data_IF_763650616270
#
_entry.id   IF_763650616270
#
_cell.length_a   1.000
_cell.length_b   1.000
_cell.length_c   1.000
_cell.angle_alpha   90.00
_cell.angle_beta   90.00
_cell.angle_gamma   90.00
#
_symmetry.space_group_name_H-M   'P 1'
#
loop_
_entity.id
_entity.type
_entity.pdbx_description
1 polymer ?
#
# COMPACT_ATOMS: atom_id res chain seq x y z
N UNK A 1 -8.85 -22.94 6.56
CA UNK A 1 -7.55 -22.06 7.04
C UNK A 1 -7.87 -20.99 6.03
N UNK A 2 -7.68 -20.92 4.37
CA UNK A 2 -8.02 -19.85 3.21
C UNK A 2 -9.00 -18.92 3.81
N UNK A 3 -10.29 -19.28 3.60
CA UNK A 3 -11.59 -18.64 4.19
C UNK A 3 -11.67 -17.78 5.99
N UNK A 4 -10.98 -18.41 6.38
CA UNK A 4 -10.59 -17.65 8.14
C UNK A 4 -9.61 -16.41 7.78
N UNK A 5 -8.68 -16.76 7.28
CA UNK A 5 -7.77 -15.71 6.81
C UNK A 5 -8.03 -14.47 5.52
N UNK A 6 -8.91 -14.56 4.83
CA UNK A 6 -9.94 -13.92 4.22
C UNK A 6 -10.64 -13.20 4.74
N UNK A 7 -11.52 -13.74 5.76
CA UNK A 7 -12.14 -12.59 6.37
C UNK A 7 -11.74 -12.02 7.34
N UNK A 8 -10.42 -12.61 8.32
CA UNK A 8 -10.02 -11.74 8.81
C UNK A 8 -9.38 -10.52 8.19
N UNK A 9 -8.98 -10.84 6.89
CA UNK A 9 -7.66 -9.63 6.15
C UNK A 9 -9.45 -8.58 5.96
N UNK A 10 -10.48 -9.06 5.36
CA UNK A 10 -10.96 -7.95 4.53
C UNK A 10 -11.99 -7.45 6.41
N UNK A 11 -12.27 -7.88 7.28
CA UNK A 11 -12.17 -7.00 8.48
C UNK A 11 -11.68 -6.28 8.79
N UNK A 12 -9.46 -6.23 8.83
CA UNK A 12 -8.93 -5.62 8.92
C UNK A 12 -9.50 -4.48 8.01
N UNK A 13 -8.91 -4.62 6.71
CA UNK A 13 -9.10 -3.59 5.87
C UNK A 13 -9.79 -2.52 5.94
N UNK A 14 -11.73 -3.41 6.31
CA UNK A 14 -12.84 -2.32 6.60
C UNK A 14 -12.89 -1.40 8.18
N UNK A 15 -12.00 -1.94 9.16
CA UNK A 15 -11.85 -1.58 10.13
C UNK A 15 -10.84 0.27 9.71
N UNK A 16 -9.98 -0.50 8.81
CA UNK A 16 -9.15 0.48 8.25
C UNK A 16 -9.77 1.59 7.63
N UNK A 17 -10.80 0.96 6.96
CA UNK A 17 -11.92 2.83 6.60
C UNK A 17 -12.85 3.22 7.50
N UNK A 18 -13.36 2.62 8.53
CA UNK A 18 -13.74 2.97 9.34
C UNK A 18 -13.17 4.36 9.92
N UNK A 19 -11.72 4.16 10.28
CA UNK A 19 -11.21 5.11 10.98
C UNK A 19 -10.87 5.00 12.61
N UNK A 20 -10.84 3.44 12.65
CA UNK A 20 -10.67 2.81 13.95
C UNK A 20 -8.78 3.39 14.06
N UNK A 21 -8.41 3.72 14.69
CA UNK A 21 -7.41 3.69 15.09
C UNK A 21 -6.82 3.01 16.47
N UNK A 22 -5.47 2.59 16.63
CA UNK A 22 -5.12 1.87 17.80
C UNK A 22 -5.22 3.05 19.25
N UNK A 23 -4.91 4.27 19.01
CA UNK A 23 -5.28 5.36 19.77
C UNK A 23 -6.95 4.88 20.27
N UNK A 24 -7.13 4.88 20.30
CA UNK A 24 -9.23 4.70 20.10
C UNK A 24 -9.37 3.00 21.01
N UNK A 25 -8.67 2.09 20.49
CA UNK A 25 -8.48 0.66 21.80
C UNK A 25 -8.08 1.45 22.74
N UNK A 26 -7.21 2.06 23.04
CA UNK A 26 -6.11 2.33 24.28
C UNK A 26 -7.25 3.29 25.26
N UNK A 27 -8.33 3.88 25.09
CA UNK A 27 -9.20 4.75 25.59
C UNK A 27 -10.43 4.24 25.31
N UNK A 28 -10.98 2.87 25.30
CA UNK A 28 -11.97 1.98 25.33
C UNK A 28 -12.67 2.00 26.69
N UNK A 29 -11.32 1.86 27.79
CA UNK A 29 -11.70 2.18 29.17
C UNK A 29 -12.84 3.29 29.69
N UNK A 30 -12.32 4.76 28.97
CA UNK A 30 -13.25 5.38 29.28
C UNK A 30 -14.17 5.88 28.83
N UNK A 31 -14.47 5.05 27.59
CA UNK A 31 -15.88 5.62 26.65
C UNK A 31 -16.88 4.35 27.76
N UNK A 32 -16.37 3.15 28.30
CA UNK A 32 -17.32 2.46 28.90
C UNK A 32 -18.02 3.47 30.33
N UNK A 33 -16.83 3.91 31.04
CA UNK A 33 -16.85 4.51 32.73
C UNK A 33 -17.34 5.58 32.17
N UNK A 34 -17.76 6.86 31.22
CA UNK A 34 -18.52 7.72 30.40
C UNK A 34 -19.55 7.34 30.53
N UNK A 35 -20.36 6.32 29.75
CA UNK A 35 -21.27 5.38 29.49
C UNK A 35 -21.99 4.68 30.62
N UNK A 36 -20.97 4.60 31.69
CA UNK A 36 -21.65 4.04 33.08
C UNK A 36 -22.26 5.72 33.67
N UNK A 37 -21.67 6.56 33.51
CA UNK A 37 -21.64 7.84 34.39
C UNK A 37 -23.21 8.35 33.56
N UNK A 38 -23.28 8.44 32.11
CA UNK A 38 -24.49 8.50 31.98
C UNK A 38 -25.84 7.65 32.22
N UNK A 39 -25.94 6.85 32.05
CA UNK A 39 -26.60 5.91 32.47
C UNK A 39 -27.19 6.00 34.00
N UNK A 40 -26.05 6.52 35.34
CA UNK A 40 -26.34 6.56 36.26
C UNK A 40 -26.59 8.32 36.46
N UNK A 41 -26.34 9.22 36.16
CA UNK A 41 -26.91 10.65 36.18
C UNK A 41 -27.63 11.13 35.60
N UNK A 42 -27.83 10.48 34.23
CA UNK A 42 -28.93 10.85 33.41
C UNK A 42 -29.71 10.08 32.77
N UNK A 43 -29.54 8.91 32.90
CA UNK A 43 -30.63 7.83 32.82
C UNK A 43 -30.65 7.25 31.69
N UNK A 44 -29.19 8.07 30.90
CA UNK A 44 -28.90 7.15 29.61
C UNK A 44 -28.74 6.09 29.40
N UNK A 45 -29.13 5.49 28.48
CA UNK A 45 -29.08 3.85 27.87
C UNK A 45 -28.05 4.10 26.82
N UNK A 46 -27.21 3.21 26.14
CA UNK A 46 -26.11 2.69 25.25
C UNK A 46 -26.73 3.77 24.17
N UNK A 47 -27.99 3.46 23.61
CA UNK A 47 -27.79 4.01 22.49
C UNK A 47 -27.78 5.85 22.58
N UNK A 48 -28.64 6.49 23.66
CA UNK A 48 -28.85 8.01 23.70
C UNK A 48 -27.66 8.00 23.52
N UNK A 49 -27.01 7.78 24.82
CA UNK A 49 -25.14 8.08 25.08
C UNK A 49 -24.38 8.30 23.85
N UNK A 50 -24.75 7.36 22.89
CA UNK A 50 -23.98 7.15 21.68
C UNK A 50 -24.32 8.26 20.20
N UNK A 51 -25.98 8.75 20.92
CA UNK A 51 -26.51 9.49 19.78
C UNK A 51 -25.96 11.19 20.05
N UNK A 52 -25.54 11.22 21.55
CA UNK A 52 -25.40 12.66 22.20
C UNK A 52 -23.50 12.93 22.23
N UNK A 53 -22.84 11.69 21.53
CA UNK A 53 -21.38 11.41 21.61
C UNK A 53 -20.88 11.55 20.27
N UNK A 54 -21.56 10.99 19.17
CA UNK A 54 -21.31 10.44 17.84
C UNK A 54 -22.12 10.72 16.89
N UNK A 55 -23.16 10.79 17.26
CA UNK A 55 -24.60 10.86 16.40
C UNK A 55 -25.39 12.75 16.48
N UNK A 56 -26.45 12.46 15.64
CA UNK A 56 -27.45 13.93 15.70
C UNK A 56 -27.29 14.96 17.26
N UNK A 57 -27.05 14.57 18.16
CA UNK A 57 -27.56 14.71 19.41
C UNK A 57 -26.30 15.82 19.66
N UNK A 58 -25.14 15.71 18.94
CA UNK A 58 -23.76 15.67 19.93
C UNK A 58 -23.61 17.41 19.87
N UNK A 59 -24.12 18.11 18.36
CA UNK A 59 -23.96 19.41 18.98
C UNK A 59 -24.96 20.28 20.27
N UNK A 60 -25.85 19.66 20.29
CA UNK A 60 -26.90 20.43 21.86
C UNK A 60 -26.32 19.67 22.70
N UNK A 61 -25.63 18.27 22.81
CA UNK A 61 -25.47 18.00 24.00
C UNK A 61 -23.87 18.76 24.77
N UNK A 62 -22.88 18.80 23.42
CA UNK A 62 -21.99 19.70 23.81
C UNK A 62 -22.04 21.33 24.31
N UNK A 63 -23.46 21.75 23.64
CA UNK A 63 -23.80 23.32 24.05
C UNK A 63 -24.49 23.31 25.59
N UNK A 64 -24.92 22.53 26.24
CA UNK A 64 -25.85 22.13 27.05
C UNK A 64 -25.05 21.89 28.04
N UNK A 65 -23.92 20.70 28.19
CA UNK A 65 -23.48 20.74 28.69
C UNK A 65 -21.68 20.36 29.02
N UNK A 66 -21.49 21.76 29.62
CA UNK A 66 -19.97 22.13 29.13
C UNK A 66 -18.65 21.78 30.04
N UNK A 67 -18.97 21.32 31.60
CA UNK A 67 -18.28 21.05 32.76
C UNK A 67 -17.72 19.49 31.83
N UNK A 68 -18.62 18.53 31.44
CA UNK A 68 -17.90 17.30 31.00
C UNK A 68 -16.60 17.68 29.83
N UNK A 69 -16.95 19.14 28.85
CA UNK A 69 -16.00 18.71 27.69
C UNK A 69 -14.39 18.75 27.92
N UNK A 70 -14.03 18.46 29.18
CA UNK A 70 -12.47 17.72 29.09
C UNK A 70 -12.47 16.47 28.81
N UNK A 71 -14.20 15.74 29.56
CA UNK A 71 -13.58 14.20 29.51
C UNK A 71 -14.42 13.92 28.31
N UNK A 72 -15.13 14.43 27.41
CA UNK A 72 -15.45 14.22 25.82
C UNK A 72 -13.73 14.40 25.01
N UNK A 73 -13.01 14.76 25.73
CA UNK A 73 -12.02 15.12 24.72
C UNK A 73 -11.00 13.69 24.35
N UNK A 74 -11.28 13.05 25.43
CA UNK A 74 -10.68 11.60 25.72
C UNK A 74 -11.19 10.49 25.40
N UNK A 75 -12.25 10.56 24.96
CA UNK A 75 -13.13 9.43 24.19
C UNK A 75 -12.61 9.27 23.02
N UNK A 76 -12.38 8.04 22.51
CA UNK A 76 -12.04 7.62 21.78
C UNK A 76 -13.03 7.64 20.27
N UNK A 77 -12.47 8.23 18.82
CA UNK A 77 -12.84 8.29 17.40
C UNK A 77 -13.24 9.37 17.10
N UNK A 78 -12.59 10.58 18.33
CA UNK A 78 -12.41 12.08 17.99
C UNK A 78 -11.26 12.67 17.09
N UNK A 79 -10.69 11.84 16.37
CA UNK A 79 -9.88 12.41 14.99
C UNK A 79 -10.53 12.30 13.80
N UNK A 80 -9.95 13.35 13.14
CA UNK A 80 -10.78 12.96 11.47
C UNK A 80 -10.55 11.67 10.44
N UNK A 81 -11.52 10.82 10.57
CA UNK A 81 -11.03 9.44 10.36
C UNK A 81 -10.82 9.53 8.32
N UNK A 82 -9.61 10.94 8.09
CA UNK A 82 -9.04 10.48 7.16
C UNK A 82 -7.87 10.58 8.09
N UNK A 83 -7.86 9.37 8.19
CA UNK A 83 -6.21 8.84 8.35
C UNK A 83 -5.46 8.59 7.13
N UNK A 84 -4.89 9.39 6.53
CA UNK A 84 -4.03 9.48 5.38
C UNK A 84 -2.52 8.99 6.26
N UNK A 85 -2.49 7.61 6.07
CA UNK A 85 -1.30 7.13 6.63
C UNK A 85 -0.31 7.41 5.92
N UNK A 86 0.51 8.78 6.07
CA UNK A 86 1.59 9.10 5.34
C UNK A 86 2.37 8.30 5.65
N UNK A 87 2.65 7.26 5.35
CA UNK A 87 3.34 6.38 5.07
C UNK A 87 4.62 6.71 4.07
N UNK A 88 5.40 7.12 4.83
CA UNK A 88 6.79 7.81 4.11
C UNK A 88 7.46 6.37 3.82
N UNK A 89 7.70 6.45 2.84
CA UNK A 89 8.45 4.97 1.90
C UNK A 89 9.59 5.54 2.04
N UNK A 90 10.59 5.42 2.49
CA UNK A 90 11.65 5.83 2.87
C UNK A 90 12.19 4.56 1.77
N UNK A 91 12.72 5.23 0.46
CA UNK A 91 13.13 4.36 -0.56
C UNK A 91 15.00 4.48 -0.69
N UNK A 92 15.40 3.18 0.63
CA UNK A 92 16.87 2.96 0.80
C UNK A 92 17.37 2.54 -1.31
N UNK A 93 17.81 3.33 -1.76
CA UNK A 93 18.68 3.38 -2.83
C UNK A 93 20.22 2.40 -2.01
N UNK A 94 20.70 0.86 -2.95
CA UNK A 94 21.23 0.55 -2.25
C UNK A 94 21.91 0.16 -3.79
N UNK A 95 23.18 0.27 -3.96
CA UNK A 95 23.99 0.01 -5.12
C UNK A 95 24.37 -1.49 -5.15
N UNK A 96 23.55 -2.66 -5.43
CA UNK A 96 23.85 -4.30 -5.75
C UNK A 96 25.23 -4.06 -6.35
N UNK A 97 26.69 -4.34 -6.33
CA UNK A 97 27.54 -4.69 -7.45
C UNK A 97 27.01 -5.88 -8.75
N UNK A 98 26.43 -5.81 -9.66
CA UNK A 98 26.03 -6.29 -10.60
C UNK A 98 27.48 -6.82 -10.63
N UNK A 99 28.08 -8.21 -10.67
CA UNK A 99 29.08 -8.51 -11.40
C UNK A 99 28.64 -8.73 -12.77
N UNK A 100 29.52 -8.45 -13.61
CA UNK A 100 29.21 -8.21 -15.25
C UNK A 100 29.76 -9.89 -15.58
N UNK A 101 28.52 -10.66 -15.77
CA UNK A 101 28.60 -12.03 -16.66
C UNK A 101 29.67 -11.78 -17.71
N UNK A 102 30.78 -12.85 -17.72
CA UNK A 102 31.47 -12.67 -18.92
C UNK A 102 30.81 -14.37 -19.66
N UNK A 103 29.78 -13.09 -21.06
CA UNK A 103 29.95 -13.81 -22.05
C UNK A 103 30.92 -14.87 -22.88
N UNK A 104 30.81 -15.78 -22.78
CA UNK A 104 32.20 -16.50 -24.05
C UNK A 104 31.80 -16.59 -25.02
N UNK A 105 32.45 -16.18 -25.73
CA UNK A 105 32.39 -15.76 -27.31
C UNK A 105 32.44 -16.68 -27.78
N UNK A 106 31.57 -18.21 -27.82
CA UNK A 106 31.90 -19.38 -28.80
C UNK A 106 31.47 -18.77 -30.11
N UNK A 107 32.40 -18.29 -30.79
CA UNK A 107 32.87 -18.29 -32.49
C UNK A 107 33.19 -19.60 -32.99
N UNK A 108 32.00 -20.48 -32.59
CA UNK A 108 32.11 -21.43 -33.59
C UNK A 108 31.66 -21.12 -35.02
N UNK A 109 32.31 -20.46 -35.93
CA UNK A 109 31.23 -19.85 -37.55
C UNK A 109 31.35 -21.26 -37.82
N UNK A 110 29.88 -21.63 -38.43
CA UNK A 110 29.42 -22.74 -38.84
C UNK A 110 29.25 -22.49 -40.45
N UNK A 111 29.59 -21.44 -40.81
CA UNK A 111 29.73 -21.08 -42.46
C UNK A 111 30.84 -21.42 -43.13
N UNK A 112 30.59 -22.17 -43.90
CA UNK A 112 31.95 -22.96 -45.21
C UNK A 112 31.24 -22.03 -46.40
N UNK A 113 31.81 -21.72 -47.10
CA UNK A 113 31.82 -21.13 -48.47
C UNK A 113 31.75 -22.11 -49.08
N UNK A 114 30.64 -22.16 -50.24
CA UNK A 114 30.47 -23.21 -51.69
C UNK A 114 30.64 -22.36 -52.78
N UNK A 115 31.80 -22.61 -53.95
CA UNK A 115 31.37 -21.84 -54.32
C UNK A 115 29.97 -22.46 -55.98
N UNK A 116 29.17 -21.83 -55.85
CA UNK A 116 27.97 -22.61 -56.67
C UNK A 116 28.25 -22.00 -57.96
N UNK A 117 29.35 -21.35 -58.03
CA UNK A 117 29.46 -20.94 -60.07
C UNK A 117 29.42 -22.77 -60.97
N UNK A 118 29.25 -22.73 -61.62
CA UNK A 118 29.67 -23.62 -62.89
C UNK A 118 30.10 -23.06 -64.39
N UNK A 119 31.32 -22.99 -64.50
CA UNK A 119 32.09 -22.56 -65.81
C UNK A 119 32.49 -23.91 -66.65
N UNK A 120 31.70 -23.57 -67.58
CA UNK A 120 31.96 -24.42 -68.71
C UNK A 120 33.81 -24.20 -69.17
N UNK A 121 34.72 -23.26 -69.02
CA UNK A 121 36.11 -23.38 -68.98
C UNK A 121 36.82 -22.23 -67.92
N UNK A 122 37.52 -22.49 -66.97
CA UNK A 122 37.91 -22.00 -66.11
C UNK A 122 38.41 -20.34 -66.68
N UNK A 123 37.60 -19.49 -66.01
CA UNK A 123 38.41 -18.14 -67.01
C UNK A 123 40.13 -17.80 -66.37
N UNK A 124 40.58 -17.39 -67.35
CA UNK A 124 41.89 -16.73 -66.61
C UNK A 124 41.98 -15.79 -65.82
N UNK A 125 42.75 -16.21 -65.27
CA UNK A 125 42.58 -15.36 -63.99
C UNK A 125 43.20 -13.67 -63.87
N UNK A 126 44.28 -13.24 -64.73
CA UNK A 126 44.89 -12.79 -65.97
C UNK A 126 44.29 -12.13 -66.44
N UNK A 127 43.44 -10.85 -66.85
CA UNK A 127 43.31 -10.28 -68.18
C UNK A 127 44.09 -8.69 -67.94
N UNK A 128 45.60 -8.42 -68.36
CA UNK A 128 45.98 -7.02 -68.54
C UNK A 128 44.89 -6.39 -68.83
N UNK A 129 44.56 -4.95 -68.04
CA UNK A 129 44.13 -3.80 -68.73
C UNK A 129 44.28 -3.31 -69.98
N UNK A 130 43.82 -3.41 -70.93
CA UNK A 130 43.86 -3.35 -72.39
C UNK A 130 43.69 -1.70 -72.47
N UNK A 131 43.94 -1.09 -72.13
CA UNK A 131 44.30 0.48 -72.31
C UNK A 131 44.64 0.97 -71.15
N UNK A 132 45.59 1.93 -71.13
CA UNK A 132 46.72 2.68 -70.41
C UNK A 132 46.05 4.33 -70.58
#
# INVERSE_FOLDING_TARGET
MKSIITISLSFLVLLQGVGIGVSDILVMDELVEHAKYHAETHGDNFFNFFEKHYGSLKAEHQKNDKEEKSDHEKLPFQHNSSNHLMTDVVLVTFEVPLSKSIIPSSTTSNFHYKNLYSFIEKPSIFQPPKLA
#
